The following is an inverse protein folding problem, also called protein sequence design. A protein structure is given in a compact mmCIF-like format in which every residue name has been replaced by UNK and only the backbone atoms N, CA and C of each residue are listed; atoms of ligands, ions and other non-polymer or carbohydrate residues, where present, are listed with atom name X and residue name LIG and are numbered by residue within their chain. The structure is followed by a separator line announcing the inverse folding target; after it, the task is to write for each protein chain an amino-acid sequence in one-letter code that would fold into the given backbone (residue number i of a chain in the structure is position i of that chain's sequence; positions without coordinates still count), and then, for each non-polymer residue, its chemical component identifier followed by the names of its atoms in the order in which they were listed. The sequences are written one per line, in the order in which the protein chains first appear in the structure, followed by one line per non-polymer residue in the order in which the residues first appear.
data_IF_264253890337
#
_entry.id   IF_264253890337
#
_cell.length_a   1.000
_cell.length_b   1.000
_cell.length_c   1.000
_cell.angle_alpha   90.00
_cell.angle_beta   90.00
_cell.angle_gamma   90.00
#
_symmetry.space_group_name_H-M   'P 1'
#
loop_
_entity.id
_entity.type
_entity.pdbx_description
1 polymer ?
#
# COMPACT_ATOMS: atom_id res chain seq x y z
N UNK A 1 -9.71 6.26 -6.30
CA UNK A 1 -10.33 4.68 -6.41
C UNK A 1 -8.96 3.85 -5.61
N UNK A 2 -8.67 4.33 -4.73
CA UNK A 2 -6.92 3.72 -4.31
C UNK A 2 -6.69 4.36 -2.83
N UNK A 3 -7.31 5.62 -2.55
CA UNK A 3 -7.20 6.87 -1.83
C UNK A 3 -7.13 6.08 -0.57
N UNK A 4 -8.30 5.34 0.08
CA UNK A 4 -7.54 4.94 1.16
C UNK A 4 -6.14 3.71 1.64
N UNK A 5 -6.33 3.29 0.39
CA UNK A 5 -5.17 2.62 -0.06
C UNK A 5 -3.49 3.07 0.73
N UNK A 6 -3.55 4.22 -0.49
CA UNK A 6 -2.63 4.93 -0.06
C UNK A 6 -1.72 5.45 1.07
N UNK A 7 -2.94 6.30 2.04
CA UNK A 7 -3.29 6.87 2.74
C UNK A 7 -2.81 5.62 4.74
N UNK A 8 -3.40 4.44 3.73
CA UNK A 8 -2.50 3.47 4.79
C UNK A 8 -1.46 2.70 4.73
N UNK A 9 -0.73 2.86 3.11
CA UNK A 9 0.30 2.60 3.32
C UNK A 9 1.11 3.84 3.79
N UNK A 10 1.07 5.01 3.33
CA UNK A 10 1.89 6.08 4.06
C UNK A 10 1.92 5.45 5.70
N UNK A 11 0.90 5.16 6.38
CA UNK A 11 0.84 5.12 7.79
C UNK A 11 1.80 4.19 7.92
N UNK A 12 1.64 2.64 7.66
CA UNK A 12 2.49 1.81 7.56
C UNK A 12 3.64 1.92 7.24
N UNK A 13 4.24 2.44 6.25
CA UNK A 13 5.48 2.88 5.59
C UNK A 13 6.23 3.52 6.91
N UNK A 14 5.49 4.62 7.13
CA UNK A 14 5.66 5.56 8.25
C UNK A 14 6.33 4.88 9.92
N UNK A 15 5.60 3.91 9.90
CA UNK A 15 5.22 3.23 11.42
C UNK A 15 6.45 2.10 11.53
N UNK A 16 6.85 1.68 10.37
CA UNK A 16 8.05 0.59 9.68
C UNK A 16 9.15 1.06 9.60
N UNK A 17 9.52 2.51 9.46
CA UNK A 17 10.46 2.96 8.96
C UNK A 17 10.94 2.80 7.72
N UNK A 18 10.05 2.97 6.56
CA UNK A 18 10.24 1.80 5.42
C UNK A 18 10.14 3.11 4.10
N UNK A 19 11.21 3.59 3.42
CA UNK A 19 11.36 4.82 2.39
C UNK A 19 10.36 4.17 1.14
N UNK A 20 10.00 5.09 0.65
CA UNK A 20 9.74 4.53 -1.29
C UNK A 20 10.69 3.62 -2.14
N UNK A 21 11.79 4.09 -1.78
CA UNK A 21 13.07 3.54 -2.32
C UNK A 21 12.81 1.91 -1.85
N UNK A 22 12.99 1.70 -0.46
CA UNK A 22 12.86 0.15 -0.01
C UNK A 22 11.66 -0.41 -0.21
N UNK A 23 10.64 -0.04 -0.23
CA UNK A 23 9.73 -0.19 -0.77
C UNK A 23 9.34 -1.07 -2.64
N UNK A 24 9.92 -0.16 -3.15
CA UNK A 24 10.62 -0.37 -4.35
C UNK A 24 11.45 -1.58 -4.76
N UNK A 25 12.72 -1.25 -3.67
CA UNK A 25 13.50 -2.39 -3.94
C UNK A 25 12.96 -4.06 -3.42
N UNK A 26 12.19 -4.18 -2.24
CA UNK A 26 11.75 -5.32 -1.93
C UNK A 26 10.99 -5.86 -2.48
N UNK A 27 9.69 -4.76 -2.83
CA UNK A 27 8.99 -5.31 -4.09
C UNK A 27 8.75 -5.63 -5.82
N UNK A 28 10.54 -5.33 -5.84
CA UNK A 28 10.51 -5.10 -7.35
C UNK A 28 9.82 -3.93 -8.56
N UNK A 29 9.69 -3.35 -7.88
CA UNK A 29 8.84 -1.99 -8.61
C UNK A 29 9.48 -0.72 -8.51
N UNK A 30 9.95 -0.36 -9.57
CA UNK A 30 10.73 0.82 -9.77
C UNK A 30 9.97 2.19 -8.62
N UNK A 31 10.81 2.54 -7.91
CA UNK A 31 10.38 3.74 -7.06
C UNK A 31 9.60 5.04 -7.44
N UNK A 32 9.80 5.29 -9.10
CA UNK A 32 9.10 6.25 -9.50
C UNK A 32 7.81 5.91 -9.88
N UNK A 33 7.36 4.31 -10.56
CA UNK A 33 6.26 3.61 -9.94
C UNK A 33 5.29 3.73 -8.64
N UNK A 34 5.99 3.30 -7.39
CA UNK A 34 5.55 3.69 -6.53
C UNK A 34 5.35 4.99 -6.62
N UNK A 35 5.49 6.18 -6.88
CA UNK A 35 5.83 7.63 -6.35
C UNK A 35 4.52 8.12 -7.11
N UNK A 36 4.30 7.64 -8.38
CA UNK A 36 3.43 7.67 -9.58
C UNK A 36 2.07 7.45 -9.06
N UNK A 37 2.18 6.28 -8.17
CA UNK A 37 0.96 5.40 -7.86
C UNK A 37 0.56 6.11 -7.13
N UNK A 38 1.34 6.09 -5.84
CA UNK A 38 1.01 7.11 -4.64
C UNK A 38 0.63 8.47 -4.63
N UNK A 39 0.77 9.32 -6.07
CA UNK A 39 0.24 10.80 -6.19
C UNK A 39 -1.10 10.51 -6.55
N UNK A 40 -1.99 8.94 -7.09
CA UNK A 40 -2.25 8.95 -8.40
C UNK A 40 -2.58 9.52 -9.65
N UNK A 41 -1.75 9.45 -10.15
CA UNK A 41 -1.10 9.30 -11.41
C UNK A 41 -1.58 8.19 -12.72
N UNK A 42 -1.34 7.13 -11.49
CA UNK A 42 -1.40 5.83 -11.63
C UNK A 42 -2.21 5.18 -10.83
N UNK A 43 -3.23 3.94 -11.19
CA UNK A 43 -4.20 3.19 -10.22
C UNK A 43 -4.12 2.29 -10.89
N UNK A 44 -2.52 1.32 -10.76
CA UNK A 44 -2.48 -0.20 -11.21
C UNK A 44 -2.50 -1.28 -9.90
N UNK A 45 -3.49 -2.17 -10.37
CA UNK A 45 -3.64 -3.00 -9.08
C UNK A 45 -2.44 -3.47 -8.98
N UNK A 46 -2.06 -3.84 -10.16
CA UNK A 46 -0.30 -4.86 -10.06
C UNK A 46 0.96 -4.17 -8.93
N UNK A 47 0.08 -3.03 -9.24
CA UNK A 47 1.48 -1.89 -8.20
C UNK A 47 0.99 -2.33 -6.59
N UNK A 48 0.26 -2.10 -6.84
CA UNK A 48 -0.75 -2.14 -5.21
C UNK A 48 -0.78 -3.10 -4.75
N UNK A 49 -0.81 -4.50 -5.40
CA UNK A 49 -0.53 -5.77 -4.78
C UNK A 49 0.78 -5.82 -4.53
N UNK A 50 1.60 -5.82 -5.23
CA UNK A 50 3.09 -5.58 -5.06
C UNK A 50 3.58 -4.88 -3.38
N UNK A 51 3.00 -3.40 -3.14
CA UNK A 51 3.41 -2.68 -2.03
C UNK A 51 2.64 -3.74 -1.19
N UNK A 52 1.25 -4.09 -0.96
CA UNK A 52 0.92 -5.11 -0.17
C UNK A 52 1.46 -5.77 0.07
N UNK A 53 1.84 -6.45 -0.40
CA UNK A 53 3.28 -7.88 -0.47
C UNK A 53 3.76 -7.43 0.69
N UNK A 54 4.65 -5.90 0.48
CA UNK A 54 6.18 -5.97 1.36
C UNK A 54 5.16 -5.31 2.20
N UNK A 55 4.07 -4.73 2.32
CA UNK A 55 4.03 -4.31 3.96
C UNK A 55 3.19 -5.10 4.52
N UNK A 56 3.16 -6.33 4.10
CA UNK A 56 1.94 -7.78 4.62
C UNK A 56 0.43 -7.03 5.11
N UNK A 57 0.13 -6.80 4.10
CA UNK A 57 -1.34 -5.88 4.12
C UNK A 57 -2.20 -6.83 2.92
N UNK A 58 -3.42 -6.91 3.19
CA UNK A 58 -3.97 -7.78 2.09
C UNK A 58 -5.33 -6.57 1.00
N UNK A 59 -4.70 -6.55 0.17
CA UNK A 59 -6.13 -6.18 -0.97
C UNK A 59 -7.41 -6.80 -0.99
N UNK A 60 -8.49 -6.14 -0.47
CA UNK A 60 -9.68 -6.82 -0.80
C UNK A 60 -10.66 -6.46 -2.04
N UNK A 61 -11.18 -7.06 -3.16
CA UNK A 61 -12.12 -6.51 -4.08
C UNK A 61 -13.79 -6.79 -3.36
N UNK A 62 -14.46 -5.91 -3.01
CA UNK A 62 -15.66 -6.57 -2.34
C UNK A 62 -16.65 -4.72 -3.17
N UNK A 63 -17.94 -5.65 -3.63
CA UNK A 63 -18.92 -4.60 -4.20
C UNK A 63 -17.97 -3.55 -5.08
N UNK A 64 -17.32 -3.52 -5.71
CA UNK A 64 -16.99 -2.11 -6.66
C UNK A 64 -16.00 -1.55 -6.08
N UNK A 65 -15.33 -2.00 -4.71
CA UNK A 65 -14.49 -1.08 -4.05
C UNK A 65 -13.16 -1.60 -3.60
N UNK A 66 -11.98 -1.16 -3.32
CA UNK A 66 -10.76 -2.11 -2.97
C UNK A 66 -10.39 -1.44 -1.00
N UNK A 67 -10.55 -2.88 -0.82
CA UNK A 67 -10.28 -2.18 0.71
C UNK A 67 -9.32 -2.55 0.98
N UNK A 68 -8.76 -2.81 2.64
CA UNK A 68 -7.83 -3.19 2.84
C UNK A 68 -7.86 -3.78 4.37
N UNK A 69 -7.35 -5.67 4.42
CA UNK A 69 -6.83 -5.46 5.62
C UNK A 69 -6.06 -5.93 6.21
N UNK A 70 -5.27 -5.60 7.35
CA UNK A 70 -4.57 -6.16 8.16
C UNK A 70 -4.67 -7.35 8.54
N UNK A 71 -4.45 -8.60 7.92
CA UNK A 71 -5.19 -9.59 9.17
C UNK A 71 -3.97 -10.13 10.04
N UNK A 72 -3.42 -9.05 10.69
CA UNK A 72 -2.19 -9.16 11.95
C UNK A 72 -2.62 -8.44 13.04
N UNK A 73 -3.71 -8.56 13.99
CA UNK A 73 -4.83 -7.35 14.21
C UNK A 73 -3.57 -6.41 15.45
N UNK A 74 -4.63 -5.29 15.28
CA UNK A 74 -4.19 -4.36 16.06
C UNK A 74 -5.28 -3.02 16.24
N UNK A 75 -6.34 -3.26 16.98
CA UNK A 75 -7.37 -2.04 16.85
C UNK A 75 -6.40 -1.80 17.71
N UNK A 76 -5.99 0.09 17.86
CA UNK A 76 -6.10 1.02 18.72
C UNK A 76 -6.95 1.68 18.97
N UNK A 77 -7.36 0.62 20.17
CA UNK A 77 -8.33 2.11 20.59
C UNK A 77 -7.20 3.17 21.27
N UNK A 78 -7.77 4.25 20.82
CA UNK A 78 -7.65 5.45 21.67
C UNK A 78 -8.56 6.63 21.47
#
# INVERSE_FOLDING_TARGET
MFDDFKQKVKMIAKSKCLTYAQIAEKSGVKESTIKAFMCGATDSRRVAEKIADVLEVKIVYCNGDYSITTEKGQMTNE
#
